data_IF_809704257989
#
_entry.id   IF_809704257989
#
_cell.length_a   1.000
_cell.length_b   1.000
_cell.length_c   1.000
_cell.angle_alpha   90.00
_cell.angle_beta   90.00
_cell.angle_gamma   90.00
#
_symmetry.space_group_name_H-M   'P 1'
#
loop_
_entity.id
_entity.type
_entity.pdbx_description
1 polymer ?
#
# COMPACT_ATOMS: atom_id res chain seq x y z
N UNK A 1 4.68 3.48 11.00
CA UNK A 1 3.78 3.47 9.68
C UNK A 1 2.30 4.65 9.90
N UNK A 2 0.87 3.94 10.79
CA UNK A 2 -0.04 4.72 10.76
C UNK A 2 0.31 5.90 10.79
N UNK A 3 1.14 6.63 11.81
CA UNK A 3 1.29 7.73 12.30
C UNK A 3 1.32 9.08 11.20
N UNK A 4 2.71 8.02 10.39
CA UNK A 4 3.21 8.82 8.62
C UNK A 4 1.92 8.83 8.12
N UNK A 5 1.17 7.52 7.64
CA UNK A 5 -0.03 7.43 7.58
C UNK A 5 -0.82 8.41 6.96
N UNK A 6 -1.40 8.70 8.84
CA UNK A 6 -2.45 10.06 8.94
C UNK A 6 -1.68 11.43 8.05
N UNK A 7 -0.17 11.58 8.86
CA UNK A 7 0.63 13.15 8.42
C UNK A 7 0.12 12.99 6.77
N UNK A 8 0.63 12.29 6.23
CA UNK A 8 0.37 12.15 4.73
C UNK A 8 -0.83 12.28 4.56
N UNK A 9 -1.88 12.13 5.24
CA UNK A 9 -3.25 12.28 4.59
C UNK A 9 -3.46 14.06 4.93
N UNK A 10 -3.08 14.78 5.96
CA UNK A 10 -3.26 15.92 5.79
C UNK A 10 -2.64 16.45 5.53
N UNK A 11 -1.11 16.40 5.05
CA UNK A 11 -0.46 17.06 3.51
C UNK A 11 -0.57 16.75 2.59
N UNK A 12 -1.73 15.84 1.83
CA UNK A 12 -2.24 15.87 0.51
C UNK A 12 -3.49 16.81 0.98
N UNK A 13 -3.64 16.97 1.84
CA UNK A 13 -5.18 17.74 1.80
C UNK A 13 -4.87 18.97 1.68
N UNK A 14 -4.14 19.61 2.48
CA UNK A 14 -3.49 20.61 2.09
C UNK A 14 -2.97 20.94 0.71
N UNK A 15 -1.71 20.38 0.13
CA UNK A 15 -1.40 20.51 -1.07
C UNK A 15 -2.41 20.68 -1.72
N UNK A 16 -3.29 19.66 -2.47
CA UNK A 16 -4.50 19.57 -3.27
C UNK A 16 -5.65 20.58 -3.11
N UNK A 17 -5.86 21.00 -1.61
CA UNK A 17 -6.40 21.82 -1.32
C UNK A 17 -5.64 23.17 -2.02
N UNK A 18 -4.59 23.44 -1.99
CA UNK A 18 -3.87 24.90 -1.81
C UNK A 18 -3.90 25.02 -3.67
N UNK A 19 -3.65 23.74 -4.21
CA UNK A 19 -3.74 24.04 -5.83
C UNK A 19 -5.09 24.38 -6.42
N UNK A 20 -6.47 23.29 -5.76
CA UNK A 20 -7.19 23.80 -6.31
C UNK A 20 -8.31 25.19 -5.81
N UNK A 21 -7.69 25.79 -4.46
CA UNK A 21 -8.58 26.81 -4.02
C UNK A 21 -7.77 27.97 -4.02
N UNK A 22 -6.53 27.98 -4.16
CA UNK A 22 -5.36 29.13 -4.25
C UNK A 22 -5.06 29.55 -5.38
N UNK A 23 -3.54 28.38 -5.54
CA UNK A 23 -2.88 28.35 -6.55
C UNK A 23 -3.84 28.54 -8.22
N UNK A 24 -4.81 27.74 -8.43
CA UNK A 24 -5.28 28.15 -9.91
C UNK A 24 -6.05 28.64 -9.97
N UNK A 25 -6.86 29.48 -9.31
CA UNK A 25 -7.33 30.46 -8.78
C UNK A 25 -7.10 31.79 -8.85
N UNK A 26 -5.79 31.87 -8.38
CA UNK A 26 -4.62 33.06 -8.30
C UNK A 26 -3.76 33.09 -9.43
N UNK A 27 -3.50 32.01 -10.24
CA UNK A 27 -2.77 32.06 -11.94
C UNK A 27 -3.71 32.56 -12.50
N UNK A 28 -5.13 32.07 -12.43
CA UNK A 28 -5.71 32.33 -14.13
C UNK A 28 -6.38 34.16 -13.46
N UNK A 29 -6.42 34.59 -11.88
CA UNK A 29 -6.64 36.00 -11.93
C UNK A 29 -5.77 37.05 -11.96
N UNK A 30 -4.19 36.44 -12.31
CA UNK A 30 -3.37 37.36 -12.66
C UNK A 30 -3.03 38.39 -13.51
N UNK A 31 -2.76 39.16 -13.69
CA UNK A 31 -2.87 41.38 -14.62
C UNK A 31 -2.20 40.17 -15.95
N UNK A 32 -2.72 40.14 -16.96
CA UNK A 32 -1.85 39.85 -18.69
C UNK A 32 -0.06 40.10 -18.29
N UNK A 33 -0.24 41.90 -17.79
CA UNK A 33 1.35 41.97 -17.76
C UNK A 33 2.34 41.27 -17.14
N UNK A 34 1.67 40.64 -15.59
CA UNK A 34 2.37 39.92 -14.86
C UNK A 34 2.64 38.47 -15.47
N UNK A 35 1.83 38.23 -16.30
CA UNK A 35 1.85 36.32 -16.71
C UNK A 35 2.61 36.66 -18.29
N UNK A 36 2.65 37.80 -18.94
CA UNK A 36 3.71 37.63 -19.76
C UNK A 36 4.85 37.68 -18.85
N UNK A 37 5.21 38.72 -18.25
CA UNK A 37 6.72 39.05 -17.07
C UNK A 37 6.90 37.80 -16.74
N UNK A 38 6.61 37.05 -16.10
CA UNK A 38 7.03 35.92 -14.69
C UNK A 38 6.11 34.30 -15.39
N UNK A 39 4.72 34.05 -15.97
CA UNK A 39 4.61 33.21 -15.93
C UNK A 39 4.32 32.00 -17.30
N UNK A 40 4.42 33.10 -18.42
CA UNK A 40 4.72 32.61 -20.39
C UNK A 40 5.49 31.97 -20.41
N UNK A 41 6.81 31.53 -19.62
CA UNK A 41 8.06 30.87 -20.11
C UNK A 41 7.25 29.35 -19.44
N UNK A 42 6.70 29.28 -18.69
CA UNK A 42 6.17 27.94 -17.49
C UNK A 42 4.74 27.25 -18.18
N UNK A 43 4.03 28.34 -18.23
CA UNK A 43 2.36 28.28 -19.08
C UNK A 43 2.21 28.01 -20.52
N UNK A 44 2.94 28.77 -21.25
CA UNK A 44 2.81 29.17 -22.64
C UNK A 44 2.07 30.40 -22.81
N UNK A 45 1.92 30.89 -24.10
CA UNK A 45 1.74 32.01 -24.29
C UNK A 45 0.28 32.42 -24.43
N UNK A 46 -0.58 31.45 -24.54
CA UNK A 46 -1.68 31.47 -23.76
C UNK A 46 -2.03 31.10 -22.35
N UNK A 47 -2.60 32.08 -21.59
CA UNK A 47 -2.87 32.35 -19.79
C UNK A 47 -3.85 31.02 -19.99
N UNK A 48 -3.24 29.93 -19.52
CA UNK A 48 -4.33 28.56 -19.10
C UNK A 48 -5.80 29.20 -18.62
N UNK A 49 -6.58 28.22 -18.45
CA UNK A 49 -8.01 28.31 -17.72
C UNK A 49 -7.76 27.49 -16.63
N UNK A 50 -8.84 27.21 -16.09
CA UNK A 50 -8.88 26.77 -14.58
C UNK A 50 -9.08 24.86 -15.17
N UNK A 51 -9.86 24.74 -16.24
CA UNK A 51 -9.67 23.67 -16.77
C UNK A 51 -8.70 22.94 -16.98
N UNK A 52 -7.92 23.90 -18.49
CA UNK A 52 -6.55 23.58 -18.97
C UNK A 52 -5.44 22.84 -17.80
N UNK A 53 -5.68 23.93 -16.16
CA UNK A 53 -4.48 23.08 -15.35
C UNK A 53 -4.91 21.83 -15.06
N UNK A 54 -6.14 21.48 -14.21
CA UNK A 54 -6.70 20.29 -13.81
C UNK A 54 -6.72 19.64 -14.88
N UNK A 55 -6.74 19.37 -16.34
CA UNK A 55 -6.51 18.53 -17.36
C UNK A 55 -4.92 18.30 -17.44
N UNK A 56 -4.30 19.41 -17.24
CA UNK A 56 -2.52 19.31 -17.11
C UNK A 56 -2.20 17.80 -16.72
N UNK A 57 -0.61 17.65 -16.49
CA UNK A 57 -0.30 16.36 -16.28
C UNK A 57 -0.15 16.39 -14.85
N UNK A 58 0.04 17.26 -14.05
CA UNK A 58 0.18 17.56 -12.61
C UNK A 58 -1.41 17.59 -12.51
N UNK A 59 -2.71 17.63 -12.60
CA UNK A 59 -3.96 17.73 -12.31
C UNK A 59 -4.47 16.40 -12.35
N UNK A 60 -4.46 16.12 -13.32
CA UNK A 60 -4.82 14.86 -13.72
C UNK A 60 -4.47 14.05 -13.07
N UNK A 61 -2.62 13.59 -12.72
CA UNK A 61 -1.68 12.76 -11.94
C UNK A 61 -2.03 13.21 -10.54
N UNK A 62 -2.12 14.35 -9.71
CA UNK A 62 -2.84 14.31 -8.54
C UNK A 62 -4.14 13.99 -8.46
N UNK A 63 -4.89 14.11 -9.29
CA UNK A 63 -6.56 13.35 -8.68
C UNK A 63 -6.98 12.11 -8.61
N UNK A 64 -5.71 11.07 -9.69
CA UNK A 64 -5.77 9.78 -9.73
C UNK A 64 -4.84 9.24 -8.40
N UNK A 65 -3.88 10.12 -7.98
CA UNK A 65 -3.45 9.57 -6.98
C UNK A 65 -4.58 9.92 -5.31
N UNK A 66 -5.27 10.99 -5.50
CA UNK A 66 -5.97 11.43 -4.54
C UNK A 66 -6.92 9.75 -4.32
N UNK A 67 -7.90 9.48 -5.50
CA UNK A 67 -8.57 8.84 -5.73
C UNK A 67 -8.19 7.69 -5.32
N UNK A 68 -7.03 7.07 -5.73
CA UNK A 68 -6.62 5.88 -5.38
C UNK A 68 -6.15 6.32 -3.85
N UNK A 69 -5.57 7.07 -3.35
CA UNK A 69 -5.44 7.17 -1.91
C UNK A 69 -6.69 6.94 -1.00
N UNK A 70 -7.61 7.55 -1.52
CA UNK A 70 -9.20 7.67 -0.95
C UNK A 70 -9.59 5.83 -0.55
N UNK A 71 -9.85 5.48 -1.84
CA UNK A 71 -9.74 3.86 -1.26
C UNK A 71 -8.89 2.95 -0.68
N UNK A 72 -7.62 3.06 -0.45
CA UNK A 72 -6.64 2.59 0.08
C UNK A 72 -6.46 2.81 1.87
N UNK A 73 -6.79 4.18 1.81
CA UNK A 73 -7.02 4.54 3.22
C UNK A 73 -8.19 4.30 4.19
N UNK A 74 -9.28 4.01 3.03
CA UNK A 74 -10.69 3.71 3.75
C UNK A 74 -11.03 2.97 4.14
N UNK A 75 -10.10 1.34 3.16
CA UNK A 75 -10.32 0.13 3.26
C UNK A 75 -9.45 -0.18 4.37
N UNK A 76 -8.33 0.66 4.87
CA UNK A 76 -7.36 0.57 5.97
C UNK A 76 -7.76 0.70 7.67
N UNK A 77 -8.94 1.35 7.28
CA UNK A 77 -9.32 1.53 8.05
C UNK A 77 -9.67 0.28 9.38
N UNK A 78 -10.10 0.67 10.78
CA UNK A 78 -10.55 -0.58 11.35
C UNK A 78 -11.34 -1.24 11.10
N UNK A 79 -12.70 -0.31 10.62
CA UNK A 79 -14.03 -0.68 10.28
C UNK A 79 -14.43 -1.61 9.48
N UNK A 80 -13.42 -1.20 8.29
CA UNK A 80 -13.42 -1.74 6.71
C UNK A 80 -12.65 -3.14 7.06
N UNK A 81 -11.41 -2.98 7.23
CA UNK A 81 -10.35 -4.27 7.67
C UNK A 81 -10.90 -5.30 8.18
N UNK A 82 -11.33 -4.92 9.65
CA UNK A 82 -12.24 -6.35 10.61
C UNK A 82 -13.86 -6.58 9.75
N UNK A 83 -13.95 -6.12 8.67
CA UNK A 83 -15.48 -6.20 8.30
C UNK A 83 -16.16 -6.20 9.26
N UNK A 84 -16.11 -5.17 10.37
CA UNK A 84 -17.06 -4.36 11.30
C UNK A 84 -18.31 -3.94 10.83
N UNK A 85 -18.33 -2.92 9.02
CA UNK A 85 -19.34 -2.83 8.24
C UNK A 85 -20.13 -3.99 7.58
N UNK A 86 -21.10 -4.35 7.72
CA UNK A 86 -21.55 -5.34 6.43
C UNK A 86 -22.07 -4.63 5.26
N UNK A 87 -21.71 -4.22 3.87
CA UNK A 87 -22.29 -3.40 3.11
C UNK A 87 -23.19 -4.50 2.39
N UNK A 88 -24.59 -3.65 1.83
CA UNK A 88 -25.14 -4.58 0.85
C UNK A 88 -24.08 -5.25 -0.55
N UNK A 89 -25.08 -6.04 -0.86
CA UNK A 89 -24.70 -6.30 -2.47
C UNK A 89 -24.66 -5.36 -3.50
N UNK A 90 -23.72 -4.75 -4.25
CA UNK A 90 -22.33 -5.95 -4.66
C UNK A 90 -21.43 -5.77 -4.10
N UNK A 91 -21.64 -4.24 -2.77
CA UNK A 91 -20.20 -4.49 -2.06
C UNK A 91 -20.04 -4.94 -0.96
N UNK A 92 -20.43 -6.27 -0.80
CA UNK A 92 -20.12 -6.76 0.48
C UNK A 92 -18.31 -7.58 0.67
N UNK A 93 -17.97 -7.28 -0.50
CA UNK A 93 -16.74 -8.00 -0.58
C UNK A 93 -15.90 -7.02 -0.74
N UNK A 94 -16.16 -5.35 -0.52
CA UNK A 94 -14.89 -4.58 -0.05
C UNK A 94 -14.79 -4.35 1.25
N UNK A 95 -15.01 -5.51 1.97
CA UNK A 95 -14.69 -5.43 3.26
C UNK A 95 -13.84 -6.84 3.95
N UNK A 96 -12.88 -6.69 4.54
CA UNK A 96 -12.24 -7.96 5.41
C UNK A 96 -10.76 -7.53 4.77
N UNK A 97 -10.32 -8.14 5.40
CA UNK A 97 -8.32 -8.01 4.92
C UNK A 97 -8.02 -8.46 3.74
N UNK A 98 -8.99 -9.15 3.00
CA UNK A 98 -8.30 -9.20 1.24
C UNK A 98 -8.97 -7.78 0.60
N UNK A 99 -9.68 -7.28 1.19
CA UNK A 99 -9.89 -6.17 0.42
C UNK A 99 -9.05 -4.74 0.56
N UNK A 100 -8.68 -4.63 2.25
CA UNK A 100 -8.12 -4.33 2.79
C UNK A 100 -6.36 -4.87 2.09
N UNK A 101 -5.76 -5.69 1.82
CA UNK A 101 -4.74 -6.07 1.22
C UNK A 101 -4.18 -5.61 -0.31
N UNK A 102 -5.30 -5.85 -1.18
CA UNK A 102 -5.78 -5.50 -2.90
C UNK A 102 -5.54 -4.05 -2.95
N UNK A 103 -6.25 -3.29 -1.70
CA UNK A 103 -6.27 -1.84 -2.30
C UNK A 103 -4.90 -1.54 -1.64
N UNK A 104 -4.76 -1.51 -0.56
CA UNK A 104 -3.03 -1.37 -0.13
C UNK A 104 -2.14 -1.07 -0.86
N UNK A 105 -1.71 -2.22 -2.25
CA UNK A 105 -1.18 -2.30 -3.05
C UNK A 105 -1.62 -0.92 -4.36
N UNK A 106 -2.34 -0.28 -4.33
CA UNK A 106 -2.14 1.00 -5.19
C UNK A 106 -1.28 2.10 -4.89
N UNK A 107 -0.40 1.75 -3.43
CA UNK A 107 0.39 2.45 -3.59
C UNK A 107 1.72 2.35 -4.26
N UNK A 108 1.62 0.97 -5.26
CA UNK A 108 2.35 1.04 -6.12
C UNK A 108 1.99 2.09 -7.72
N UNK A 109 0.99 2.13 -7.79
CA UNK A 109 0.23 3.11 -8.97
C UNK A 109 0.70 4.77 -8.16
N UNK A 110 0.23 5.21 -6.82
CA UNK A 110 0.85 5.93 -5.86
C UNK A 110 2.06 6.56 -6.59
N UNK A 111 3.27 5.97 -6.05
CA UNK A 111 4.30 6.14 -6.39
C UNK A 111 4.81 6.10 -7.97
N UNK A 112 4.42 5.53 -8.81
CA UNK A 112 4.62 5.47 -10.32
C UNK A 112 3.69 7.16 -10.27
N UNK A 113 2.89 7.28 -10.43
CA UNK A 113 2.29 8.61 -10.38
C UNK A 113 3.21 9.99 -9.76
N UNK A 114 3.09 9.65 -8.61
CA UNK A 114 4.36 10.44 -7.85
C UNK A 114 5.69 11.16 -8.43
N UNK A 115 6.30 10.40 -9.17
CA UNK A 115 7.04 10.19 -9.85
C UNK A 115 7.04 11.40 -10.91
N UNK A 116 6.15 10.91 -11.60
CA UNK A 116 5.46 11.43 -13.21
C UNK A 116 5.03 13.07 -12.52
N UNK A 117 4.42 13.40 -11.29
CA UNK A 117 3.55 14.16 -11.08
C UNK A 117 5.14 15.21 -10.75
N UNK A 118 5.91 15.02 -10.06
CA UNK A 118 7.14 15.55 -9.68
C UNK A 118 8.16 15.64 -11.10
N UNK A 119 8.30 14.82 -12.03
CA UNK A 119 8.40 15.59 -13.61
C UNK A 119 8.32 16.52 -14.12
N UNK A 120 6.63 16.72 -14.10
CA UNK A 120 6.25 17.73 -14.74
C UNK A 120 5.83 18.48 -13.94
N UNK A 121 6.48 18.71 -13.22
CA UNK A 121 6.53 20.01 -12.40
C UNK A 121 6.64 21.90 -13.38
N UNK A 122 5.51 22.06 -13.00
CA UNK A 122 5.43 23.92 -14.06
C UNK A 122 6.68 24.74 -13.59
N UNK A 123 6.78 25.06 -12.63
CA UNK A 123 7.99 26.21 -12.04
C UNK A 123 9.10 25.50 -12.24
N UNK A 124 9.26 24.50 -11.58
CA UNK A 124 10.63 23.93 -11.61
C UNK A 124 11.27 23.22 -12.82
N UNK A 125 12.40 23.70 -13.73
CA UNK A 125 13.02 22.77 -14.97
C UNK A 125 13.97 22.22 -14.78
N UNK A 126 15.00 22.25 -13.47
CA UNK A 126 16.58 22.00 -13.49
C UNK A 126 15.93 20.68 -12.72
N UNK A 127 16.88 19.46 -14.01
CA UNK A 127 16.38 18.02 -12.68
C UNK A 127 16.99 17.99 -11.46
N UNK A 128 17.36 18.43 -11.13
CA UNK A 128 18.55 18.11 -9.69
C UNK A 128 17.56 19.01 -8.79
N UNK A 129 17.01 20.05 -9.33
CA UNK A 129 16.16 20.99 -8.63
C UNK A 129 14.63 20.38 -8.02
N UNK A 130 14.54 19.06 -8.89
CA UNK A 130 13.11 18.19 -8.80
C UNK A 130 13.72 17.44 -7.35
N UNK A 131 12.82 17.40 -6.23
CA UNK A 131 13.50 17.18 -5.10
C UNK A 131 12.41 15.35 -5.34
N UNK A 132 11.76 15.57 -5.43
CA UNK A 132 10.53 14.20 -5.46
C UNK A 132 11.00 12.92 -5.88
N UNK A 133 12.40 13.32 -6.97
CA UNK A 133 13.08 11.51 -7.48
C UNK A 133 14.24 11.33 -6.19
N UNK A 134 14.47 12.42 -5.80
CA UNK A 134 15.98 12.18 -4.73
C UNK A 134 14.97 11.65 -3.50
N UNK A 135 14.10 11.72 -2.82
CA UNK A 135 13.67 11.56 -1.64
C UNK A 135 12.76 10.29 -1.60
N UNK A 136 12.71 10.06 -2.99
CA UNK A 136 11.84 8.53 -2.95
C UNK A 136 12.94 7.46 -3.68
N UNK A 137 14.05 7.73 -4.24
CA UNK A 137 14.86 6.71 -4.49
C UNK A 137 15.74 6.04 -3.13
N UNK A 138 16.67 6.59 -2.00
CA UNK A 138 17.09 6.47 -1.17
C UNK A 138 15.67 4.97 -0.49
N UNK A 139 15.03 5.75 0.09
CA UNK A 139 14.17 4.68 0.72
C UNK A 139 13.20 3.47 -0.22
N UNK A 140 12.80 3.65 -1.04
CA UNK A 140 12.50 2.93 -2.30
C UNK A 140 13.53 1.82 -2.15
N UNK A 141 14.88 1.86 -2.36
CA UNK A 141 15.77 1.25 -2.85
C UNK A 141 16.54 0.14 -1.51
N UNK A 142 16.06 1.07 -0.21
CA UNK A 142 16.61 0.17 0.65
C UNK A 142 15.83 -0.94 1.43
N UNK A 143 14.19 -0.60 0.85
CA UNK A 143 13.15 -1.06 1.02
C UNK A 143 13.28 -2.29 0.42
N UNK A 144 13.07 -2.41 -1.27
CA UNK A 144 13.55 -2.93 -2.38
C UNK A 144 14.69 -4.03 -2.00
N UNK A 145 15.71 -3.68 -1.16
CA UNK A 145 16.82 -4.50 -0.76
C UNK A 145 16.68 -5.23 0.08
N UNK A 146 16.03 -4.51 1.21
CA UNK A 146 15.30 -5.48 2.24
C UNK A 146 14.56 -6.96 1.80
N UNK A 147 13.23 -6.54 0.69
CA UNK A 147 12.80 -7.29 0.31
C UNK A 147 13.13 -8.71 -0.23
N UNK A 148 14.12 -7.97 -1.15
CA UNK A 148 14.98 -9.18 -2.14
C UNK A 148 15.95 -10.02 -1.44
N UNK A 149 16.67 -9.46 0.04
CA UNK A 149 17.96 -10.35 0.60
C UNK A 149 16.61 -11.17 1.80
N UNK A 150 15.31 -10.80 1.80
CA UNK A 150 14.47 -11.60 2.39
C UNK A 150 14.09 -12.39 1.88
N UNK A 151 14.06 -12.60 0.36
CA UNK A 151 13.51 -13.75 -0.35
C UNK A 151 14.63 -14.85 -0.73
N UNK A 152 15.59 -14.07 -0.78
CA UNK A 152 16.70 -15.12 -1.27
C UNK A 152 17.08 -15.84 0.30
N UNK A 153 16.24 -15.35 1.21
CA UNK A 153 17.05 -16.09 2.69
C UNK A 153 15.72 -16.66 2.92
N UNK A 154 14.40 -16.86 2.39
CA UNK A 154 13.78 -17.72 2.56
C UNK A 154 13.31 -18.66 2.00
N UNK A 155 13.21 -20.31 2.45
CA UNK A 155 13.02 -21.30 1.75
C UNK A 155 11.40 -21.17 1.79
N UNK A 156 10.91 -21.87 0.99
CA UNK A 156 9.95 -22.44 0.54
C UNK A 156 10.28 -24.01 0.45
N UNK A 157 8.71 -24.42 1.25
CA UNK A 157 8.60 -26.15 1.57
C UNK A 157 7.51 -26.48 1.45
N UNK A 158 6.92 -27.63 0.23
CA UNK A 158 6.15 -28.45 0.78
C UNK A 158 5.97 -28.97 1.81
N UNK A 159 4.66 -29.20 2.85
CA UNK A 159 5.22 -30.05 3.87
C UNK A 159 3.90 -30.52 3.62
N UNK A 160 3.76 -31.85 4.36
CA UNK A 160 2.14 -32.59 4.46
C UNK A 160 1.74 -32.43 6.26
N UNK A 161 0.36 -32.28 6.14
CA UNK A 161 0.22 -32.10 6.95
C UNK A 161 -0.29 -33.84 7.56
N UNK A 162 0.20 -33.37 9.09
CA UNK A 162 0.09 -34.44 9.96
C UNK A 162 -0.93 -35.10 10.52
N UNK A 163 -1.83 -33.81 11.58
CA UNK A 163 -2.81 -33.76 12.29
C UNK A 163 -3.60 -32.03 12.44
N UNK A 164 -5.00 -32.41 12.20
CA UNK A 164 -5.62 -30.95 12.33
C UNK A 164 -6.32 -31.35 13.46
N UNK A 165 -6.57 -30.02 14.47
CA UNK A 165 -7.78 -30.19 15.19
C UNK A 165 -8.15 -28.58 15.55
N UNK A 166 -9.37 -28.81 15.44
CA UNK A 166 -10.14 -27.53 16.32
C UNK A 166 -10.27 -27.68 17.46
N UNK A 167 -9.19 -26.52 18.50
CA UNK A 167 -10.14 -26.68 19.84
C UNK A 167 -10.72 -25.38 20.08
N UNK A 168 -11.55 -25.28 21.19
CA UNK A 168 -12.30 -24.56 22.05
C UNK A 168 -11.55 -23.03 22.03
N UNK A 169 -12.62 -21.95 21.70
CA UNK A 169 -12.28 -20.67 21.70
C UNK A 169 -11.92 -19.96 19.85
N UNK A 170 -12.73 -20.91 19.23
CA UNK A 170 -11.95 -20.71 17.19
C UNK A 170 -10.38 -20.58 16.95
N UNK A 171 -9.65 -21.89 17.43
CA UNK A 171 -8.65 -22.09 17.65
C UNK A 171 -8.20 -23.45 16.61
N UNK A 172 -7.64 -23.07 15.32
CA UNK A 172 -7.61 -24.31 14.50
C UNK A 172 -5.87 -24.98 14.57
N UNK A 173 -5.62 -25.95 15.17
CA UNK A 173 -4.59 -26.58 15.26
C UNK A 173 -4.10 -26.99 14.13
N UNK A 174 -2.47 -26.53 13.16
CA UNK A 174 -1.99 -27.47 11.92
C UNK A 174 -1.06 -28.05 12.67
N UNK A 175 -0.35 -29.10 12.72
CA UNK A 175 0.63 -30.04 12.35
C UNK A 175 1.42 -30.60 11.36
N UNK A 176 2.17 -30.29 10.99
CA UNK A 176 3.15 -30.82 9.70
C UNK A 176 4.29 -31.21 9.83
N UNK A 177 4.61 -31.88 8.79
CA UNK A 177 5.99 -32.66 8.56
C UNK A 177 7.50 -31.58 8.62
N UNK A 178 8.13 -31.52 9.46
CA UNK A 178 9.00 -30.59 9.42
C UNK A 178 9.93 -31.27 8.42
N UNK A 179 10.47 -30.20 7.18
CA UNK A 179 11.97 -30.50 6.44
C UNK A 179 13.31 -30.42 6.92
N UNK A 180 13.68 -31.11 6.58
CA UNK A 180 15.17 -31.48 7.28
C UNK A 180 15.97 -30.49 7.33
N UNK A 181 15.67 -29.71 6.37
CA UNK A 181 16.84 -28.19 6.20
C UNK A 181 16.25 -27.27 6.87
N UNK A 182 14.96 -27.69 7.43
CA UNK A 182 14.37 -25.90 8.60
C UNK A 182 14.60 -25.98 9.78
N UNK A 183 15.47 -25.27 10.06
CA UNK A 183 15.86 -24.71 10.83
C UNK A 183 15.34 -23.24 11.16
N UNK A 184 14.71 -23.80 12.95
CA UNK A 184 14.03 -22.17 13.71
C UNK A 184 14.81 -22.24 15.24
N UNK A 185 14.33 -21.26 15.96
CA UNK A 185 14.49 -20.82 17.27
C UNK A 185 13.63 -20.76 17.71
N UNK A 186 13.53 -21.05 18.97
CA UNK A 186 12.01 -20.52 19.75
C UNK A 186 11.33 -19.39 19.99
N UNK A 187 9.75 -19.16 19.31
CA UNK A 187 9.43 -17.63 19.38
C UNK A 187 9.76 -17.13 17.60
N UNK A 188 10.18 -17.81 17.16
CA UNK A 188 10.78 -17.56 15.74
C UNK A 188 9.08 -17.72 14.44
N UNK A 189 8.50 -17.20 13.88
CA UNK A 189 7.21 -17.43 13.03
C UNK A 189 7.53 -17.68 11.53
N UNK A 190 6.77 -18.70 11.23
CA UNK A 190 7.00 -18.61 9.67
C UNK A 190 5.63 -18.64 9.19
N UNK A 191 5.93 -18.73 7.89
CA UNK A 191 4.36 -18.39 6.87
C UNK A 191 3.99 -18.81 6.09
N UNK A 192 2.36 -19.40 6.21
CA UNK A 192 1.56 -20.61 5.53
C UNK A 192 0.95 -19.95 4.66
N UNK A 193 0.97 -20.66 3.54
CA UNK A 193 -0.19 -20.71 2.48
C UNK A 193 -0.72 -22.02 1.97
N UNK A 194 -2.30 -21.41 1.97
CA UNK A 194 -2.78 -23.25 1.52
C UNK A 194 -3.92 -22.88 0.35
N UNK A 195 -2.94 -23.50 -0.61
CA UNK A 195 -3.42 -23.22 -1.91
C UNK A 195 -5.10 -23.21 -2.38
N UNK A 196 -5.75 -24.17 -1.60
CA UNK A 196 -7.15 -24.72 -1.60
C UNK A 196 -8.15 -23.49 -1.06
N UNK A 197 -7.27 -22.29 -0.45
CA UNK A 197 -7.96 -21.26 0.09
C UNK A 197 -7.54 -20.10 -0.68
N UNK A 198 -6.22 -19.78 -0.86
CA UNK A 198 -5.66 -18.68 -1.70
C UNK A 198 -4.31 -19.15 -2.18
N UNK A 199 -4.00 -19.45 -3.37
CA UNK A 199 -2.74 -20.09 -4.37
C UNK A 199 -1.26 -18.45 -4.04
N UNK A 200 -1.88 -17.51 -3.42
CA UNK A 200 -1.00 -16.76 -3.59
C UNK A 200 -0.85 -15.51 -2.42
N UNK A 201 -1.65 -16.45 -1.08
CA UNK A 201 -1.95 -15.25 0.30
C UNK A 201 -0.59 -16.39 0.88
N UNK A 202 -0.11 -15.36 1.43
CA UNK A 202 1.00 -16.19 2.26
C UNK A 202 0.88 -15.20 3.68
N UNK A 203 0.82 -16.59 5.19
CA UNK A 203 -0.33 -15.54 5.93
C UNK A 203 1.10 -16.61 7.13
N UNK A 204 1.15 -14.96 7.94
CA UNK A 204 2.41 -15.13 8.96
C UNK A 204 1.77 -15.79 10.65
N UNK A 205 2.51 -17.03 10.97
CA UNK A 205 1.93 -17.77 12.30
C UNK A 205 3.35 -18.21 12.57
N UNK A 206 2.93 -18.10 13.97
CA UNK A 206 4.24 -18.28 15.34
C UNK A 206 4.28 -19.73 15.17
N UNK A 207 5.87 -20.43 15.58
CA UNK A 207 5.99 -21.53 15.06
C UNK A 207 5.50 -21.72 17.07
N UNK A 208 4.52 -23.40 17.54
CA UNK A 208 4.34 -23.58 18.31
C UNK A 208 5.01 -24.89 19.13
N UNK A 209 5.44 -25.59 18.37
CA UNK A 209 6.52 -26.93 18.09
C UNK A 209 8.02 -26.15 18.58
N UNK A 210 8.76 -27.22 19.49
CA UNK A 210 9.98 -26.71 20.06
C UNK A 210 10.60 -27.14 18.77
N UNK A 211 12.13 -26.50 18.89
CA UNK A 211 12.99 -26.77 17.76
C UNK A 211 13.60 -28.24 17.41
N UNK A 212 13.16 -28.86 18.55
CA UNK A 212 13.90 -30.20 18.49
C UNK A 212 12.84 -31.14 18.22
N UNK A 213 11.67 -31.03 18.30
CA UNK A 213 10.22 -31.43 17.70
C UNK A 213 10.62 -32.18 16.34
N UNK A 214 10.11 -33.45 15.42
CA UNK A 214 9.95 -33.94 14.73
C UNK A 214 9.09 -33.13 13.51
N UNK A 215 8.06 -32.70 13.94
CA UNK A 215 6.98 -31.80 13.32
C UNK A 215 7.17 -30.06 13.50
N UNK A 216 6.15 -29.71 13.01
CA UNK A 216 6.05 -28.05 13.21
C UNK A 216 4.65 -27.98 13.24
N UNK A 217 4.40 -26.91 14.08
CA UNK A 217 2.95 -26.59 14.54
C UNK A 217 2.97 -25.57 14.53
N UNK A 218 1.25 -25.25 14.41
CA UNK A 218 0.67 -23.31 14.63
C UNK A 218 -0.37 -23.61 14.97
N UNK A 219 -0.82 -22.46 15.83
CA UNK A 219 -1.84 -22.25 16.45
C UNK A 219 -2.91 -21.05 15.58
N UNK A 220 -4.02 -21.28 15.20
CA UNK A 220 -4.49 -19.93 14.39
C UNK A 220 -5.94 -19.84 14.62
N UNK A 221 -5.82 -18.24 15.11
CA UNK A 221 -7.34 -17.89 15.75
C UNK A 221 -7.93 -17.76 14.11
N UNK A 222 -9.61 -18.02 14.09
CA UNK A 222 -10.21 -17.42 13.16
C UNK A 222 -10.61 -16.47 13.89
N UNK A 223 -9.90 -15.54 13.00
CA UNK A 223 -10.08 -13.49 12.80
C UNK A 223 -10.54 -12.89 12.02
N UNK A 224 -9.63 -13.54 10.55
CA UNK A 224 -9.81 -12.97 8.94
C UNK A 224 -10.37 -13.94 8.62
N UNK A 225 -11.31 -13.33 7.47
CA UNK A 225 -11.85 -14.10 6.30
C UNK A 225 -10.75 -15.35 5.91
N UNK A 226 -9.55 -15.02 5.68
CA UNK A 226 -8.85 -16.03 5.15
C UNK A 226 -8.22 -17.12 6.15
N UNK A 227 -8.72 -16.65 7.94
CA UNK A 227 -8.48 -17.59 8.64
C UNK A 227 -9.90 -18.86 8.59
N UNK A 228 -10.89 -18.07 8.49
CA UNK A 228 -12.14 -18.39 8.40
C UNK A 228 -12.64 -19.63 7.48
N UNK A 229 -11.83 -19.45 6.44
CA UNK A 229 -11.49 -20.24 4.72
C UNK A 229 -11.15 -21.41 5.17
N UNK A 230 -9.61 -21.16 6.17
CA UNK A 230 -8.59 -22.30 6.54
C UNK A 230 -9.16 -23.50 7.30
#
# INVERSE_FOLDING_TARGET
HKAVAGAIVVGVILHAGNHLACDFPRLIKVPESDYEKYLHHDFGKHKPTYLDLVKGAEGVTGIIMVICMIIAFTLATRWFRRSLIKLPKPFNRLTGFNAFWYSHHLFVIVYILLIIHGVFLYLVHTWYLKTTWMYLSVPVLLYAGERILRIFRSGSYIVRLLKVAIYPGNVLTLQMSKPQQFKYKSGQYMFVQCPAVSPFEWHPFSITSAPGDDYLSVHIRQLGDWTQEL
#
